data_IF_739251213546
#
_entry.id   IF_739251213546
#
_cell.length_a   1.000
_cell.length_b   1.000
_cell.length_c   1.000
_cell.angle_alpha   90.00
_cell.angle_beta   90.00
_cell.angle_gamma   90.00
#
_symmetry.space_group_name_H-M   'P 1'
#
loop_
_entity.id
_entity.type
_entity.pdbx_description
1 polymer ?
#
# COMPACT_ATOMS: atom_id res chain seq x y z
N UNK A 1 3.61 11.71 6.81
CA UNK A 1 3.42 11.27 5.21
C UNK A 1 4.87 11.05 4.89
N UNK A 2 5.10 9.79 4.32
CA UNK A 2 6.65 9.49 3.94
C UNK A 2 6.70 10.47 2.50
N UNK A 3 7.87 10.72 2.34
CA UNK A 3 8.32 11.28 0.84
C UNK A 3 8.20 10.15 -0.58
N UNK A 4 7.62 10.37 -1.31
CA UNK A 4 7.82 9.23 -2.36
C UNK A 4 9.28 9.10 -2.53
N UNK A 5 10.07 8.06 -2.78
CA UNK A 5 11.34 7.41 -3.01
C UNK A 5 11.36 8.29 -4.42
N UNK A 6 13.12 8.77 -4.84
CA UNK A 6 12.81 9.38 -6.33
C UNK A 6 13.28 8.20 -7.17
N UNK A 7 12.26 8.11 -8.46
CA UNK A 7 12.83 7.44 -9.59
C UNK A 7 14.06 7.95 -9.83
N UNK A 8 15.05 7.13 -9.93
CA UNK A 8 16.45 7.44 -10.59
C UNK A 8 16.65 6.93 -11.87
N UNK A 9 17.22 7.79 -12.73
CA UNK A 9 17.66 6.87 -14.21
C UNK A 9 16.61 7.05 -15.19
N UNK A 10 15.83 7.93 -14.91
CA UNK A 10 14.88 8.02 -15.78
C UNK A 10 15.52 8.61 -17.33
N UNK A 11 15.27 7.86 -18.43
CA UNK A 11 15.80 8.70 -19.80
C UNK A 11 14.95 8.83 -20.90
N UNK A 12 14.38 9.96 -21.03
CA UNK A 12 13.44 10.40 -21.93
C UNK A 12 13.43 9.88 -23.19
N UNK A 13 14.76 9.42 -23.97
CA UNK A 13 15.16 9.06 -25.30
C UNK A 13 14.65 7.61 -25.02
N UNK A 14 14.73 6.44 -23.89
CA UNK A 14 14.77 5.33 -23.92
C UNK A 14 13.79 5.15 -24.14
N UNK A 15 13.21 3.35 -24.66
CA UNK A 15 11.69 3.43 -24.48
C UNK A 15 11.18 3.21 -23.62
N UNK A 16 9.51 3.66 -23.95
CA UNK A 16 8.44 3.75 -22.42
C UNK A 16 8.76 2.47 -21.70
N UNK A 17 8.68 1.13 -21.98
CA UNK A 17 8.82 0.08 -20.93
C UNK A 17 10.00 0.22 -20.46
N UNK A 18 10.92 1.10 -20.62
CA UNK A 18 12.30 0.77 -19.82
C UNK A 18 12.15 1.60 -18.82
N UNK A 19 11.49 2.55 -18.66
CA UNK A 19 11.37 3.99 -17.84
C UNK A 19 10.07 3.01 -17.07
N UNK A 20 9.24 2.76 -17.40
CA UNK A 20 8.10 1.78 -16.49
C UNK A 20 8.85 0.86 -15.62
N UNK A 21 9.51 0.23 -15.87
CA UNK A 21 10.08 -1.50 -15.43
C UNK A 21 11.04 -0.67 -14.39
N UNK A 22 11.73 0.99 -14.61
CA UNK A 22 12.54 1.30 -14.05
C UNK A 22 11.61 2.06 -11.96
N UNK A 23 10.04 2.83 -12.83
CA UNK A 23 9.54 3.27 -11.82
C UNK A 23 9.22 2.13 -11.01
N UNK A 24 8.51 0.82 -11.75
CA UNK A 24 8.04 0.09 -10.88
C UNK A 24 8.54 -0.59 -9.69
N UNK A 25 9.87 -0.83 -10.68
CA UNK A 25 10.41 -1.57 -9.42
C UNK A 25 11.21 -0.61 -8.04
N UNK A 26 10.99 1.10 -7.96
CA UNK A 26 11.05 1.72 -6.94
C UNK A 26 9.68 1.64 -6.28
N UNK A 27 8.87 1.41 -6.58
CA UNK A 27 7.40 1.45 -5.97
C UNK A 27 7.16 0.25 -5.63
N UNK A 28 7.96 -0.96 -5.98
CA UNK A 28 7.72 -1.92 -5.79
C UNK A 28 8.72 -2.12 -4.55
N UNK A 29 9.49 -1.65 -4.14
CA UNK A 29 10.58 -1.61 -3.36
C UNK A 29 10.21 -0.96 -2.49
N UNK A 30 9.77 0.31 -1.98
CA UNK A 30 8.95 1.02 -1.41
C UNK A 30 8.03 0.37 -0.67
N UNK A 31 7.22 -0.18 -1.20
CA UNK A 31 6.10 -0.77 -0.72
C UNK A 31 6.55 -1.96 0.65
N UNK A 32 7.38 -2.55 0.08
CA UNK A 32 8.14 -3.56 0.27
C UNK A 32 9.20 -3.25 1.33
N UNK A 33 9.57 -2.18 1.25
CA UNK A 33 10.21 -1.77 2.71
C UNK A 33 9.58 -1.50 3.97
N UNK A 34 8.15 -1.66 3.86
CA UNK A 34 7.52 -1.69 4.92
C UNK A 34 7.07 -3.45 5.40
N UNK A 35 7.48 -4.04 5.00
CA UNK A 35 6.96 -5.49 5.12
C UNK A 35 7.36 -5.80 6.39
N UNK A 36 8.63 -5.72 7.09
CA UNK A 36 8.55 -6.11 8.48
C UNK A 36 7.78 -5.54 9.55
N UNK A 37 6.90 -4.46 8.95
CA UNK A 37 6.31 -3.91 10.25
C UNK A 37 4.60 -4.39 10.16
N UNK A 38 4.66 -4.96 8.98
CA UNK A 38 3.34 -5.14 8.47
C UNK A 38 2.76 -5.90 9.73
N UNK A 39 3.26 -6.89 11.01
CA UNK A 39 2.39 -7.76 11.81
C UNK A 39 2.56 -6.76 13.40
N UNK A 40 3.58 -5.29 13.18
CA UNK A 40 3.40 -5.06 14.12
C UNK A 40 2.18 -3.73 14.38
N UNK A 41 0.63 -4.14 15.39
CA UNK A 41 -0.60 -2.96 15.48
C UNK A 41 0.46 -1.83 15.64
N UNK A 42 0.81 -1.72 16.67
CA UNK A 42 1.48 -0.36 17.43
C UNK A 42 2.00 0.93 16.10
N UNK A 43 2.22 0.53 15.05
CA UNK A 43 3.20 1.23 14.02
C UNK A 43 2.23 1.61 13.26
N UNK A 44 1.24 2.55 13.31
CA UNK A 44 0.29 2.91 12.73
C UNK A 44 0.56 4.06 11.70
N UNK A 45 1.60 4.86 11.70
CA UNK A 45 2.11 5.58 11.35
C UNK A 45 2.94 4.93 9.92
N UNK A 46 3.50 3.97 10.40
CA UNK A 46 4.24 3.15 9.27
C UNK A 46 3.30 2.53 8.34
N UNK A 47 2.33 1.70 8.93
CA UNK A 47 0.97 1.51 7.86
C UNK A 47 0.13 2.03 7.42
N UNK A 48 -0.12 3.41 7.74
CA UNK A 48 -0.63 4.18 7.17
C UNK A 48 0.56 4.93 5.99
N UNK A 49 2.13 5.15 6.14
CA UNK A 49 2.79 4.95 5.03
C UNK A 49 2.86 4.07 3.81
N UNK A 50 2.95 2.76 4.03
CA UNK A 50 2.58 1.61 3.70
C UNK A 50 1.96 1.80 2.58
N UNK A 51 0.44 2.29 3.00
CA UNK A 51 -1.00 2.48 2.55
C UNK A 51 -0.56 3.22 1.14
N UNK A 52 -0.10 4.16 1.60
CA UNK A 52 0.59 5.51 0.33
C UNK A 52 1.51 4.82 -0.44
N UNK A 53 2.28 3.80 0.00
CA UNK A 53 3.10 3.21 -0.79
C UNK A 53 2.71 2.32 -1.51
N UNK A 54 1.62 1.79 -1.41
CA UNK A 54 0.66 0.43 -2.25
C UNK A 54 0.07 1.75 -3.69
N UNK A 55 -0.92 3.13 -2.96
CA UNK A 55 -1.48 3.77 -3.96
C UNK A 55 -0.37 4.40 -4.70
N UNK A 56 1.35 4.19 -4.44
CA UNK A 56 1.64 5.17 -5.37
C UNK A 56 2.13 3.49 -6.69
N UNK A 57 2.65 2.83 -6.02
CA UNK A 57 2.47 1.48 -6.67
C UNK A 57 1.39 1.01 -7.71
N UNK A 58 0.21 1.31 -7.56
CA UNK A 58 -1.69 1.00 -8.06
C UNK A 58 -1.02 1.80 -9.18
N UNK A 59 -1.15 3.09 -8.93
CA UNK A 59 -0.95 4.46 -9.43
C UNK A 59 0.20 4.24 -11.04
N UNK A 60 1.36 3.29 -10.65
CA UNK A 60 2.09 3.34 -11.69
C UNK A 60 1.59 2.63 -12.48
N UNK A 61 1.47 0.82 -11.76
CA UNK A 61 0.73 0.19 -12.46
C UNK A 61 -0.85 0.22 -13.87
N UNK A 62 -1.24 1.44 -12.89
CA UNK A 62 -2.53 1.69 -13.77
C UNK A 62 -2.15 2.85 -15.17
N UNK A 63 -0.81 3.92 -14.98
CA UNK A 63 -0.06 4.59 -15.95
C UNK A 63 0.16 3.72 -16.82
N UNK A 64 0.71 2.78 -16.37
CA UNK A 64 1.57 1.73 -17.38
C UNK A 64 0.61 0.58 -18.17
N UNK A 65 -0.71 0.25 -17.81
CA UNK A 65 -1.41 -0.59 -18.07
C UNK A 65 -1.31 -1.11 -19.35
N UNK A 66 -1.37 -0.66 -20.50
CA UNK A 66 -1.46 -0.68 -21.63
C UNK A 66 -0.11 -1.56 -22.25
N UNK A 67 1.38 -1.51 -21.31
CA UNK A 67 2.22 -2.27 -21.82
C UNK A 67 2.56 -3.62 -20.61
N UNK A 68 1.58 -3.82 -20.14
CA UNK A 68 1.44 -5.08 -19.21
C UNK A 68 0.42 -6.38 -19.44
N UNK A 69 -0.58 -5.69 -20.10
CA UNK A 69 -2.10 -6.90 -20.58
C UNK A 69 -2.62 -6.96 -19.25
N UNK A 70 -3.24 -8.19 -19.20
CA UNK A 70 -3.51 -8.84 -18.42
C UNK A 70 -3.04 -9.26 -17.20
N UNK A 71 -1.47 -9.19 -17.42
CA UNK A 71 -0.97 -9.60 -15.86
C UNK A 71 -0.43 -8.16 -15.38
N UNK A 72 -0.32 -7.09 -15.73
CA UNK A 72 -0.68 -5.81 -14.84
C UNK A 72 -1.98 -5.79 -14.53
N UNK A 73 -2.99 -6.20 -15.16
CA UNK A 73 -4.22 -5.81 -14.31
C UNK A 73 -4.57 -6.48 -13.17
N UNK A 74 -3.92 -7.95 -13.28
CA UNK A 74 -4.34 -8.90 -12.13
C UNK A 74 -3.30 -8.50 -11.34
N UNK A 75 -2.05 -7.76 -11.09
CA UNK A 75 -1.39 -7.14 -9.91
C UNK A 75 -2.57 -5.60 -9.36
N UNK A 76 -2.58 -4.74 -10.56
CA UNK A 76 -3.45 -3.39 -9.90
C UNK A 76 -4.52 -3.73 -9.28
N UNK A 77 -5.41 -5.02 -9.42
CA UNK A 77 -6.65 -5.89 -8.57
C UNK A 77 -5.96 -6.33 -7.08
N UNK A 78 -4.56 -6.70 -7.16
CA UNK A 78 -4.47 -7.56 -5.83
C UNK A 78 -3.73 -5.93 -5.25
N UNK A 79 -3.08 -4.93 -5.52
CA UNK A 79 -2.40 -3.64 -4.91
C UNK A 79 -3.47 -3.32 -4.34
N UNK A 80 -4.35 -2.96 -5.00
CA UNK A 80 -6.26 -2.23 -4.39
C UNK A 80 -6.69 -2.94 -3.36
N UNK A 81 -6.81 -4.84 -3.41
CA UNK A 81 -7.08 -5.18 -2.18
C UNK A 81 -6.31 -4.73 -1.07
N UNK A 82 -5.06 -4.59 -0.71
CA UNK A 82 -4.31 -4.71 -0.14
C UNK A 82 -4.44 -2.83 0.36
N UNK A 83 -4.46 -1.91 -0.21
CA UNK A 83 -4.85 -0.43 -0.34
C UNK A 83 -6.03 -0.55 0.36
N UNK A 84 -7.47 -1.05 0.11
CA UNK A 84 -8.67 -1.31 0.67
C UNK A 84 -8.40 -1.25 2.11
N UNK A 85 -7.76 -2.66 2.86
CA UNK A 85 -8.02 -3.00 3.99
C UNK A 85 -6.90 -1.91 4.61
N UNK A 86 -5.62 -1.51 4.14
CA UNK A 86 -5.09 -0.41 4.82
C UNK A 86 -5.38 0.60 4.94
N UNK A 87 -6.72 0.84 3.95
CA UNK A 87 -7.26 2.04 4.38
C UNK A 87 -8.50 1.89 5.26
N UNK A 88 -8.83 0.76 5.53
CA UNK A 88 -9.78 0.72 6.76
C UNK A 88 -9.06 1.11 7.94
N UNK A 89 -8.02 0.23 7.95
CA UNK A 89 -7.30 0.56 9.57
C UNK A 89 -6.83 1.90 9.85
N UNK A 90 -6.55 2.68 8.60
CA UNK A 90 -6.14 3.72 8.70
C UNK A 90 -7.53 4.63 9.33
N UNK A 91 -8.33 4.52 8.35
CA UNK A 91 -9.87 5.04 8.86
C UNK A 91 -10.41 4.70 10.65
N UNK A 92 -9.62 3.78 10.83
CA UNK A 92 -10.24 3.34 12.67
C UNK A 92 -9.18 4.55 13.38
N UNK A 93 -7.49 4.39 12.72
CA UNK A 93 -6.65 5.11 13.54
C UNK A 93 -6.80 6.78 13.93
N UNK A 94 -7.65 7.27 12.53
CA UNK A 94 -7.73 8.71 12.98
C UNK A 94 -8.92 9.07 13.53
N UNK A 95 -10.14 8.27 13.55
CA UNK A 95 -10.97 8.13 14.46
C UNK A 95 -10.88 7.80 16.32
N UNK A 96 -10.44 7.24 16.35
CA UNK A 96 -9.21 6.69 17.73
C UNK A 96 -8.62 8.34 18.39
N UNK A 97 -7.80 8.61 17.32
CA UNK A 97 -7.27 9.60 17.75
C UNK A 97 -8.41 11.15 18.13
N UNK A 98 -9.30 10.97 17.15
CA UNK A 98 -10.41 12.16 17.40
C UNK A 98 -10.62 12.03 18.85
N UNK A 99 -11.69 11.20 18.95
CA UNK A 99 -12.05 10.40 20.17
C UNK A 99 -11.20 10.60 21.46
N UNK A 100 -10.28 10.50 21.52
CA UNK A 100 -8.77 10.81 22.24
C UNK A 100 -8.76 12.54 22.62
N UNK A 101 -8.94 12.75 21.49
CA UNK A 101 -8.42 14.31 21.30
C UNK A 101 -9.93 14.81 22.16
N UNK A 102 -11.07 14.11 22.11
CA UNK A 102 -12.63 14.87 23.22
C UNK A 102 -12.19 14.59 24.00
N UNK A 103 -12.20 13.46 24.48
CA UNK A 103 -12.01 13.01 25.57
C UNK A 103 -10.92 13.64 26.74
N UNK A 104 -9.90 14.26 26.40
CA UNK A 104 -8.75 14.86 26.72
C UNK A 104 -9.21 16.51 27.01
N UNK A 105 -10.71 16.70 26.28
CA UNK A 105 -11.48 18.24 27.23
C UNK A 105 -11.69 17.63 28.45
N UNK A 106 -11.65 19.00 29.26
CA UNK A 106 -12.28 19.49 30.87
C UNK A 106 -13.35 20.07 31.20
N UNK A 107 -14.32 19.95 29.57
CA UNK A 107 -15.57 20.44 29.69
C UNK A 107 -17.20 19.48 29.28
N UNK A 108 -16.47 18.54 29.26
CA UNK A 108 -17.63 17.53 29.04
C UNK A 108 -18.41 16.81 30.26
N UNK A 109 -19.39 16.64 30.00
CA UNK A 109 -20.12 15.93 30.94
C UNK A 109 -19.75 14.41 31.14
N UNK A 110 -19.85 13.87 32.16
CA UNK A 110 -20.02 12.33 32.98
C UNK A 110 -20.49 11.37 31.52
N UNK A 111 -21.74 12.13 31.55
CA UNK A 111 -22.50 10.87 30.66
C UNK A 111 -21.60 10.60 28.71
N UNK A 112 -21.28 12.07 28.37
CA UNK A 112 -20.70 12.21 27.18
C UNK A 112 -19.21 11.57 27.23
N UNK A 113 -18.14 11.82 28.32
CA UNK A 113 -17.43 10.90 28.69
C UNK A 113 -17.67 9.13 28.59
N UNK A 114 -18.67 8.79 29.27
CA UNK A 114 -18.98 7.79 29.50
C UNK A 114 -19.54 6.96 27.82
N UNK A 115 -19.81 7.68 27.25
CA UNK A 115 -20.69 7.07 25.68
C UNK A 115 -19.37 7.35 24.51
N UNK A 116 -18.14 8.43 24.64
CA UNK A 116 -17.17 8.42 24.17
C UNK A 116 -16.18 7.08 24.47
N UNK A 117 -16.10 6.74 25.60
CA UNK A 117 -14.77 5.69 26.06
C UNK A 117 -15.63 4.77 25.53
N UNK A 118 -17.20 4.22 25.55
CA UNK A 118 -17.50 3.15 24.84
C UNK A 118 -17.33 3.41 23.13
N UNK A 119 -17.42 4.19 22.61
CA UNK A 119 -17.25 4.10 21.45
C UNK A 119 -15.72 4.12 20.95
N UNK A 120 -14.92 4.57 21.87
CA UNK A 120 -13.33 4.36 21.94
C UNK A 120 -12.90 2.86 21.76
N UNK A 121 -13.69 2.20 22.96
CA UNK A 121 -13.29 0.77 23.14
C UNK A 121 -13.88 -0.30 21.87
N UNK A 122 -15.08 0.22 21.30
CA UNK A 122 -15.56 -0.39 19.81
C UNK A 122 -14.52 -0.13 18.93
N UNK A 123 -14.00 0.88 18.42
CA UNK A 123 -13.64 1.63 17.26
C UNK A 123 -12.03 0.70 17.84
N UNK A 124 -11.18 0.85 18.59
CA UNK A 124 -9.85 0.02 18.67
C UNK A 124 -10.59 -1.62 18.85
N UNK A 125 -11.42 -2.41 19.28
CA UNK A 125 -11.89 -3.62 18.87
C UNK A 125 -11.95 -3.51 17.43
N UNK A 126 -12.59 -2.68 16.73
CA UNK A 126 -12.73 -2.78 14.89
C UNK A 126 -11.34 -2.93 14.23
N UNK A 127 -10.35 -1.69 14.54
CA UNK A 127 -8.94 -1.35 14.22
C UNK A 127 -8.23 -2.87 14.47
N UNK A 128 -8.62 -3.37 15.74
CA UNK A 128 -7.53 -4.74 15.71
C UNK A 128 -7.84 -5.93 14.36
N UNK A 129 -9.25 -6.13 14.43
CA UNK A 129 -9.79 -7.12 13.34
C UNK A 129 -9.50 -6.21 12.09
N UNK A 130 -9.38 -5.02 11.49
CA UNK A 130 -8.61 -4.41 10.73
C UNK A 130 -7.45 -4.51 10.66
N UNK A 131 -6.58 -4.36 11.30
CA UNK A 131 -4.78 -4.98 11.45
C UNK A 131 -4.92 -6.70 11.42
N UNK A 132 -5.47 -7.20 11.85
CA UNK A 132 -5.94 -8.73 11.78
C UNK A 132 -6.20 -9.12 9.82
N UNK A 133 -7.09 -8.46 9.34
CA UNK A 133 -7.01 -8.40 7.68
C UNK A 133 -6.06 -7.74 6.82
N UNK A 134 -4.90 -6.85 7.43
CA UNK A 134 -4.08 -6.15 6.73
C UNK A 134 -2.95 -7.70 6.67
N UNK A 135 -2.26 -8.38 7.72
CA UNK A 135 -1.61 -9.14 7.91
C UNK A 135 -2.12 -10.79 7.28
N UNK A 136 -3.57 -10.59 6.84
CA UNK A 136 -3.74 -11.36 6.15
C UNK A 136 -3.98 -11.63 5.03
N UNK A 137 -4.46 -10.66 4.22
CA UNK A 137 -4.16 -10.18 3.04
C UNK A 137 -2.63 -10.09 2.72
N UNK A 138 -1.75 -9.40 2.81
CA UNK A 138 -0.56 -9.11 2.92
C UNK A 138 -0.17 -10.61 2.74
N UNK A 139 -0.38 -11.86 3.87
CA UNK A 139 0.06 -12.85 3.85
C UNK A 139 -0.19 -13.40 2.45
N UNK A 140 -1.66 -13.73 2.22
CA UNK A 140 -2.46 -14.05 1.29
C UNK A 140 -1.50 -14.05 -0.25
N UNK A 141 -1.73 -12.99 -0.25
CA UNK A 141 -1.14 -11.94 -1.51
C UNK A 141 0.61 -12.32 -1.84
N UNK A 142 1.43 -12.38 -1.18
CA UNK A 142 2.69 -13.11 -1.03
C UNK A 142 2.79 -14.49 -1.19
N UNK A 143 2.10 -14.86 -0.85
CA UNK A 143 1.97 -16.52 -0.97
C UNK A 143 1.51 -16.91 -2.43
N UNK A 144 0.54 -16.32 -2.90
CA UNK A 144 0.33 -16.28 -3.82
C UNK A 144 1.22 -15.48 -5.41
N UNK A 145 2.52 -15.33 -4.90
CA UNK A 145 3.31 -14.91 -5.47
C UNK A 145 3.41 -13.48 -6.33
N UNK A 146 2.82 -12.30 -5.12
CA UNK A 146 2.83 -10.95 -5.49
C UNK A 146 4.10 -10.50 -5.92
N UNK A 147 5.18 -10.82 -5.11
CA UNK A 147 6.41 -9.98 -4.84
C UNK A 147 7.09 -10.81 -6.40
N UNK A 148 7.33 -11.81 -6.83
CA UNK A 148 7.58 -12.47 -7.63
C UNK A 148 6.97 -11.66 -9.21
N UNK A 149 5.67 -11.74 -9.19
CA UNK A 149 5.37 -10.88 -10.45
C UNK A 149 5.24 -9.69 -10.85
N UNK A 150 5.10 -8.57 -9.47
CA UNK A 150 5.76 -7.25 -9.47
C UNK A 150 7.23 -7.42 -10.25
N UNK A 151 8.14 -8.24 -9.60
CA UNK A 151 9.71 -8.54 -9.91
C UNK A 151 9.59 -8.40 -11.07
N UNK A 152 8.86 -9.50 -11.90
CA UNK A 152 8.86 -9.71 -13.09
C UNK A 152 8.19 -8.20 -14.51
N UNK A 153 7.36 -7.51 -13.59
CA UNK A 153 6.95 -6.32 -14.40
C UNK A 153 7.98 -5.54 -14.18
N UNK A 154 8.93 -5.54 -13.43
CA UNK A 154 9.85 -4.26 -13.18
C UNK A 154 11.49 -4.55 -13.92
N UNK A 155 11.33 -6.11 -13.96
CA UNK A 155 12.58 -6.59 -14.84
C UNK A 155 13.14 -6.40 -16.28
N UNK A 156 14.67 -5.39 -16.47
CA UNK A 156 14.62 -4.89 -17.53
C UNK A 156 15.03 -6.58 -18.15
N UNK A 157 13.95 -7.23 -18.62
CA UNK A 157 14.85 -8.61 -19.38
C UNK A 157 14.59 -7.87 -20.85
N UNK A 158 16.14 -7.71 -20.88
CA UNK A 158 16.84 -7.46 -22.69
C UNK A 158 15.98 -8.65 -23.67
N UNK A 159 14.73 -8.86 -23.83
CA UNK A 159 14.66 -9.13 -24.96
C UNK A 159 14.82 -8.72 -26.32
N UNK A 160 15.79 -9.02 -26.91
CA UNK A 160 16.55 -8.84 -27.79
C UNK A 160 14.81 -8.69 -29.47
N UNK A 161 14.53 -8.26 -30.05
CA UNK A 161 13.51 -8.57 -31.24
C UNK A 161 14.16 -9.82 -31.69
N UNK A 162 14.36 -11.14 -32.19
CA UNK A 162 14.77 -11.58 -32.92
C UNK A 162 14.30 -10.45 -34.53
N UNK A 163 15.65 -10.19 -34.78
CA UNK A 163 15.40 -9.92 -36.16
C UNK A 163 14.92 -10.66 -36.92
N UNK A 164 14.22 -10.06 -37.77
CA UNK A 164 13.36 -10.42 -38.94
C UNK A 164 14.58 -10.74 -40.04
N UNK A 165 14.82 -12.12 -40.45
CA UNK A 165 15.69 -12.23 -41.58
C UNK A 165 15.56 -11.35 -42.92
N UNK A 166 16.61 -11.30 -43.72
CA UNK A 166 16.47 -10.99 -44.92
C UNK A 166 18.25 -11.86 -45.41
#
# INVERSE_FOLDING_TARGET
>A
MSRSWPVRGIDPDAPLLANAQRVLATRMAELYAYAPIVSSPEAADELHDMRIAAKRLRYALELFRGLFGAHGERQITRIKKLQEVLGQLHDHDIRLDMIDAELAKTTLSSDVCAGLTSLRARQAAERANWHHAVVTTWTELNAAGLRLDLAALSSTSARRPKGVGR
#
